data_IF_095306468173
#
_entry.id   IF_095306468173
#
_cell.length_a   1.000
_cell.length_b   1.000
_cell.length_c   1.000
_cell.angle_alpha   90.00
_cell.angle_beta   90.00
_cell.angle_gamma   90.00
#
_symmetry.space_group_name_H-M   'P 1'
#
loop_
_entity.id
_entity.type
_entity.pdbx_description
1 polymer ?
#
# COMPACT_ATOMS: atom_id res chain seq x y z
N UNK A 1 41.87 -20.57 24.62
CA UNK A 1 42.99 -20.48 23.73
C UNK A 1 42.81 -19.37 23.73
N UNK A 2 43.58 -18.04 23.56
CA UNK A 2 43.62 -16.94 23.29
C UNK A 2 44.51 -16.96 21.34
N UNK A 3 43.65 -16.18 20.62
CA UNK A 3 42.91 -15.59 19.20
C UNK A 3 43.75 -14.36 19.01
N UNK A 4 45.00 -14.02 18.37
CA UNK A 4 45.68 -13.31 17.73
C UNK A 4 44.91 -12.87 16.17
N UNK A 5 44.12 -11.87 16.10
CA UNK A 5 43.88 -11.57 14.71
C UNK A 5 44.31 -10.20 14.25
N UNK A 6 45.07 -10.53 13.48
CA UNK A 6 45.48 -8.83 12.57
C UNK A 6 44.81 -8.17 11.67
N UNK A 7 44.36 -7.21 11.98
CA UNK A 7 43.31 -6.37 11.13
C UNK A 7 43.98 -4.64 10.77
N UNK A 8 43.28 -4.29 10.04
CA UNK A 8 44.00 -2.83 9.53
C UNK A 8 43.09 -2.20 10.05
N UNK A 9 42.43 -2.10 10.28
CA UNK A 9 40.87 -1.29 10.48
C UNK A 9 39.97 -2.04 11.81
N UNK A 10 39.50 -1.97 13.10
CA UNK A 10 38.30 -2.22 14.04
C UNK A 10 37.88 -1.19 13.99
N UNK A 11 36.36 -1.68 13.95
CA UNK A 11 35.58 -0.91 14.31
C UNK A 11 34.19 -1.64 14.87
N UNK A 12 34.29 -0.73 16.01
CA UNK A 12 33.84 -1.11 17.29
C UNK A 12 31.93 -0.90 16.99
N UNK A 13 31.06 -1.91 17.40
CA UNK A 13 29.80 -1.83 16.75
C UNK A 13 28.91 -1.33 18.73
N UNK A 14 29.35 0.04 18.55
CA UNK A 14 28.54 0.68 19.91
C UNK A 14 26.88 0.75 19.65
N UNK A 15 26.44 -0.20 21.13
CA UNK A 15 25.12 0.21 21.24
C UNK A 15 24.30 0.77 21.39
N UNK A 16 23.05 1.01 21.26
CA UNK A 16 22.10 2.25 21.57
C UNK A 16 21.44 2.61 23.13
N UNK A 17 21.11 3.36 23.73
CA UNK A 17 20.57 3.44 25.02
C UNK A 17 19.99 4.65 25.07
N UNK A 18 18.64 4.60 25.82
CA UNK A 18 17.79 5.93 25.71
C UNK A 18 18.56 6.80 26.66
N UNK A 19 17.78 8.09 26.11
CA UNK A 19 18.07 9.49 26.92
C UNK A 19 16.81 9.66 28.06
N UNK A 20 16.56 9.68 29.59
CA UNK A 20 15.55 9.56 30.29
C UNK A 20 15.17 10.73 30.83
N UNK A 21 16.63 11.89 30.50
CA UNK A 21 16.30 13.19 31.13
C UNK A 21 15.16 13.78 31.09
N UNK A 22 14.41 13.78 32.49
CA UNK A 22 13.34 14.61 32.61
C UNK A 22 12.07 13.59 32.37
N UNK A 23 11.99 13.09 31.79
CA UNK A 23 10.78 11.31 32.16
C UNK A 23 11.67 10.18 32.59
N UNK A 24 12.12 10.52 33.73
CA UNK A 24 12.91 9.38 34.33
C UNK A 24 11.72 8.28 34.89
N UNK A 25 10.42 8.63 35.43
CA UNK A 25 9.68 8.59 35.76
C UNK A 25 8.69 6.95 34.71
N UNK A 26 8.98 7.09 33.65
CA UNK A 26 8.37 6.17 32.70
C UNK A 26 9.76 4.93 32.18
N UNK A 27 10.55 5.19 32.56
CA UNK A 27 11.89 4.25 31.85
C UNK A 27 11.99 3.15 33.17
N UNK A 28 12.43 1.99 32.69
CA UNK A 28 12.20 1.14 32.72
C UNK A 28 13.81 0.34 33.54
N UNK A 29 14.13 -0.80 34.10
CA UNK A 29 15.62 -0.83 34.54
C UNK A 29 16.46 -0.89 33.75
N UNK A 30 15.96 -1.00 32.22
CA UNK A 30 16.68 -1.13 31.31
C UNK A 30 17.13 0.11 30.21
N UNK A 31 16.39 1.09 31.00
CA UNK A 31 16.75 2.40 30.31
C UNK A 31 16.18 2.46 29.24
N UNK A 32 15.05 1.72 29.03
CA UNK A 32 14.19 2.25 28.07
C UNK A 32 12.36 2.12 28.16
N UNK A 33 11.52 2.51 27.75
CA UNK A 33 10.05 2.48 28.27
C UNK A 33 9.42 1.65 27.50
N UNK A 34 9.09 0.69 28.63
CA UNK A 34 7.80 -0.45 27.85
C UNK A 34 7.02 0.20 27.30
N UNK A 35 5.76 -0.59 26.47
CA UNK A 35 4.94 -0.17 25.46
C UNK A 35 4.19 -1.57 25.64
N UNK A 36 2.91 -1.23 25.97
CA UNK A 36 1.62 -2.22 26.07
C UNK A 36 1.50 -2.90 23.96
N UNK A 37 0.52 -3.60 24.02
CA UNK A 37 0.07 -3.58 22.84
C UNK A 37 -0.67 -2.62 21.97
N UNK A 38 -0.77 -1.20 22.67
CA UNK A 38 -1.31 -0.08 21.90
C UNK A 38 -0.51 1.08 22.36
N UNK A 39 0.86 0.96 22.40
CA UNK A 39 1.92 1.57 22.63
C UNK A 39 1.51 2.73 23.84
N UNK A 40 1.35 2.43 24.66
CA UNK A 40 1.07 2.60 25.65
C UNK A 40 1.58 2.23 26.73
N UNK A 41 2.45 3.56 27.79
CA UNK A 41 3.33 3.07 28.67
C UNK A 41 2.36 2.22 30.12
N UNK A 42 3.15 1.08 30.34
CA UNK A 42 2.03 0.34 31.19
C UNK A 42 1.55 0.87 32.57
N UNK A 43 0.64 0.62 33.03
CA UNK A 43 -0.03 1.62 34.16
C UNK A 43 0.64 3.23 34.19
N UNK A 44 0.62 3.70 32.75
CA UNK A 44 0.48 5.24 33.12
C UNK A 44 -0.89 5.38 31.74
N UNK A 45 -2.11 5.26 32.15
CA UNK A 45 -2.81 5.62 31.23
C UNK A 45 -2.81 7.06 31.02
N UNK A 46 -3.08 7.43 29.38
CA UNK A 46 -3.07 8.39 28.39
C UNK A 46 -1.40 9.00 28.19
N UNK A 47 -0.53 8.11 28.57
CA UNK A 47 1.15 8.25 28.31
C UNK A 47 1.26 7.25 26.69
N UNK A 48 2.03 7.45 26.09
CA UNK A 48 2.36 6.58 24.61
C UNK A 48 3.69 7.02 24.19
N UNK A 49 4.26 5.79 24.11
CA UNK A 49 5.56 6.12 23.60
C UNK A 49 6.13 5.30 22.45
N UNK A 50 6.68 5.58 21.20
CA UNK A 50 7.30 5.04 20.36
C UNK A 50 8.80 5.17 20.10
N UNK A 51 9.17 4.69 18.80
CA UNK A 51 10.64 4.45 17.85
C UNK A 51 11.56 3.81 18.93
N UNK A 52 12.53 4.46 19.04
CA UNK A 52 14.00 3.31 19.68
C UNK A 52 13.93 3.39 21.17
N UNK A 53 13.25 4.11 21.52
CA UNK A 53 13.16 4.32 23.03
C UNK A 53 12.21 3.49 23.59
N UNK A 54 11.58 2.37 22.71
CA UNK A 54 10.67 1.36 23.41
C UNK A 54 12.14 -0.17 23.32
N UNK A 55 12.49 0.11 22.18
CA UNK A 55 13.83 -0.75 21.75
C UNK A 55 14.49 -0.62 20.61
N UNK A 56 16.06 -0.67 20.25
CA UNK A 56 16.84 0.02 19.43
C UNK A 56 16.26 -1.16 18.34
N UNK A 57 15.97 -0.37 17.28
CA UNK A 57 15.65 -1.33 16.00
C UNK A 57 15.39 -0.51 14.97
N UNK A 58 15.48 -1.37 13.59
CA UNK A 58 15.19 -0.13 12.26
C UNK A 58 14.54 0.71 12.25
N UNK A 59 15.31 1.75 10.98
CA UNK A 59 14.20 3.21 10.90
C UNK A 59 12.52 2.27 11.10
N UNK A 60 12.72 1.83 10.16
CA UNK A 60 11.22 1.26 9.64
C UNK A 60 10.13 1.03 11.18
N UNK A 61 10.91 0.48 11.78
CA UNK A 61 9.86 0.01 12.97
C UNK A 61 9.83 0.77 13.85
N UNK A 62 10.97 1.98 14.18
CA UNK A 62 10.35 3.35 14.63
C UNK A 62 9.14 4.04 14.39
N UNK A 63 9.26 4.33 12.58
CA UNK A 63 7.84 5.30 11.39
C UNK A 63 6.84 4.07 12.26
N UNK A 64 7.10 3.26 12.02
CA UNK A 64 5.55 1.93 12.15
C UNK A 64 5.54 2.43 13.88
N UNK A 65 6.01 2.24 14.58
CA UNK A 65 5.53 2.69 16.32
C UNK A 65 5.19 4.07 16.08
N UNK A 66 5.16 5.02 15.39
CA UNK A 66 5.09 6.76 15.82
C UNK A 66 3.54 6.69 14.71
N UNK A 67 3.32 5.70 13.87
CA UNK A 67 2.27 5.93 13.41
C UNK A 67 0.64 4.89 13.72
N UNK A 68 1.44 3.82 14.37
CA UNK A 68 0.61 2.99 15.63
C UNK A 68 0.55 3.89 16.87
N UNK A 69 1.48 4.32 17.37
CA UNK A 69 0.87 5.35 18.24
C UNK A 69 -0.21 6.50 18.07
N UNK A 70 0.49 7.39 17.15
CA UNK A 70 -0.23 8.33 16.73
C UNK A 70 -2.85 7.69 16.38
N UNK A 71 -2.35 6.92 15.80
CA UNK A 71 -3.61 6.01 15.58
C UNK A 71 -4.33 5.87 17.35
N UNK A 72 -3.78 5.20 18.10
CA UNK A 72 -3.87 4.73 19.06
C UNK A 72 -4.18 6.17 19.94
N UNK A 73 -3.35 7.37 20.01
CA UNK A 73 -3.68 8.41 20.81
C UNK A 73 -4.79 9.20 20.56
N UNK A 74 -5.71 8.51 18.92
CA UNK A 74 -6.85 9.41 18.27
C UNK A 74 -7.72 8.36 18.64
N UNK A 75 -7.86 7.19 18.94
CA UNK A 75 -8.55 6.25 19.94
C UNK A 75 -9.02 6.95 21.17
N UNK A 76 -7.80 7.34 21.89
CA UNK A 76 -8.30 7.60 23.06
C UNK A 76 -8.86 8.63 23.63
N UNK A 77 -8.15 9.81 22.80
CA UNK A 77 -8.90 10.70 22.64
C UNK A 77 -10.46 10.50 22.42
N UNK A 78 -11.12 10.40 21.73
CA UNK A 78 -12.37 9.86 20.94
C UNK A 78 -13.22 9.22 21.75
N UNK A 79 -12.53 8.62 22.81
CA UNK A 79 -12.69 7.24 24.10
C UNK A 79 -13.19 5.86 23.25
N UNK A 80 -12.84 5.86 21.79
CA UNK A 80 -13.12 4.70 21.12
C UNK A 80 -12.29 3.56 21.53
N UNK A 81 -13.05 2.15 21.23
CA UNK A 81 -12.16 1.30 21.95
C UNK A 81 -11.48 0.58 20.72
N UNK A 82 -10.05 0.27 21.37
CA UNK A 82 -8.47 0.19 20.87
C UNK A 82 -9.04 -1.67 20.81
N UNK A 83 -8.84 -1.96 19.43
CA UNK A 83 -8.94 -2.91 19.19
C UNK A 83 -7.39 -3.58 18.44
N UNK A 84 -7.00 -4.89 18.82
CA UNK A 84 -5.94 -5.62 18.35
C UNK A 84 -5.69 -5.37 16.88
N UNK A 85 -4.24 -4.79 16.63
CA UNK A 85 -4.08 -4.72 15.36
C UNK A 85 -3.87 -5.83 14.75
N UNK A 86 -3.77 -5.84 12.80
CA UNK A 86 -3.48 -6.92 12.40
C UNK A 86 -1.86 -7.39 12.33
N UNK A 87 -1.28 -8.46 12.24
CA UNK A 87 -0.41 -8.70 11.94
C UNK A 87 0.83 -8.08 10.60
N UNK A 88 -0.13 -7.69 10.08
CA UNK A 88 0.75 -6.62 9.02
C UNK A 88 -0.34 -5.53 8.74
N UNK A 89 0.14 -3.89 9.09
CA UNK A 89 -0.83 -3.07 8.87
C UNK A 89 -0.11 -2.35 8.03
N UNK A 90 -0.90 -1.75 6.68
CA UNK A 90 -0.17 -1.05 5.50
C UNK A 90 -1.69 -0.24 5.17
N UNK A 91 -1.38 0.71 4.63
CA UNK A 91 -2.40 1.66 3.81
C UNK A 91 -3.23 0.28 2.89
N UNK A 92 -4.12 -0.35 2.77
CA UNK A 92 -4.82 -0.46 1.55
C UNK A 92 -5.91 0.32 0.75
N UNK A 93 -5.56 -0.16 -0.71
CA UNK A 93 -6.13 0.44 -1.88
C UNK A 93 -8.06 0.00 -1.29
N UNK A 94 -8.66 0.93 -0.58
CA UNK A 94 -10.14 0.89 -0.38
C UNK A 94 -11.51 1.66 -1.50
N UNK A 95 -11.72 0.28 -2.46
CA UNK A 95 -12.56 1.55 -3.77
C UNK A 95 -14.02 2.10 -2.64
N UNK A 96 -14.18 0.93 -1.83
CA UNK A 96 -15.50 1.98 -1.36
C UNK A 96 -15.22 3.64 -0.52
N UNK A 97 -13.98 3.38 0.12
CA UNK A 97 -13.78 4.68 0.62
C UNK A 97 -13.29 5.69 -0.59
N UNK A 98 -12.68 5.10 -1.61
CA UNK A 98 -12.74 5.74 -2.79
C UNK A 98 -14.14 6.42 -4.04
N UNK A 99 -14.71 5.55 -3.36
CA UNK A 99 -16.42 5.83 -3.70
C UNK A 99 -16.79 6.57 -3.37
N UNK A 100 -17.10 6.53 -1.67
CA UNK A 100 -17.04 7.50 -0.98
C UNK A 100 -16.92 9.32 -1.28
N UNK A 101 -15.76 9.35 -1.32
CA UNK A 101 -15.14 10.69 -1.80
C UNK A 101 -15.72 11.00 -2.75
N UNK A 102 -16.14 10.47 -3.72
CA UNK A 102 -16.85 10.67 -4.84
C UNK A 102 -18.26 11.01 -4.67
N UNK A 103 -18.89 10.52 -3.53
CA UNK A 103 -20.27 10.35 -3.18
C UNK A 103 -21.03 9.18 -4.39
N UNK A 104 -20.16 8.24 -4.30
CA UNK A 104 -20.59 6.91 -5.24
C UNK A 104 -20.81 6.18 -4.68
N UNK A 105 -21.19 5.62 -3.32
CA UNK A 105 -21.16 4.53 -2.72
C UNK A 105 -22.17 3.61 -2.80
N UNK A 106 -22.28 1.82 -3.28
CA UNK A 106 -22.90 1.43 -3.85
C UNK A 106 -24.37 1.32 -2.79
N UNK A 107 -25.32 1.53 -3.35
CA UNK A 107 -26.85 1.28 -2.54
C UNK A 107 -26.03 0.04 -0.97
N UNK A 108 -27.15 0.06 0.08
CA UNK A 108 -27.04 -0.92 0.48
C UNK A 108 -28.38 -2.02 -0.27
N UNK A 109 -27.47 -3.31 -0.18
CA UNK A 109 -28.06 -4.85 -0.31
C UNK A 109 -29.39 -4.98 0.44
N UNK A 110 -30.41 -5.08 0.01
CA UNK A 110 -31.60 -5.51 0.45
C UNK A 110 -31.97 -6.96 0.36
N UNK A 111 -31.19 -7.93 1.57
CA UNK A 111 -31.61 -9.25 1.37
C UNK A 111 -33.28 -9.86 1.60
N UNK A 112 -34.22 -9.07 2.04
CA UNK A 112 -35.15 -9.34 1.95
C UNK A 112 -36.19 -8.91 0.71
N UNK A 113 -35.67 -8.63 -0.63
CA UNK A 113 -36.05 -7.83 -1.68
C UNK A 113 -35.65 -9.11 -3.06
N UNK A 114 -34.71 -9.73 -3.10
CA UNK A 114 -34.13 -10.13 -3.91
C UNK A 114 -33.80 -11.57 -4.06
N UNK A 115 -34.78 -12.34 -4.13
CA UNK A 115 -34.81 -14.08 -4.24
C UNK A 115 -33.95 -14.65 -5.03
N UNK A 116 -33.68 -13.43 -6.36
CA UNK A 116 -32.88 -13.94 -7.05
C UNK A 116 -31.83 -13.13 -7.56
N UNK A 117 -30.30 -13.48 -7.53
CA UNK A 117 -28.95 -13.23 -7.52
C UNK A 117 -29.10 -12.67 -9.20
N UNK A 118 -29.35 -13.05 -10.38
CA UNK A 118 -28.94 -13.08 -11.75
C UNK A 118 -29.27 -11.80 -12.17
N UNK A 119 -28.61 -11.17 -13.37
CA UNK A 119 -28.86 -10.16 -14.03
C UNK A 119 -28.53 -8.67 -12.39
N UNK A 120 -27.64 -8.95 -12.17
CA UNK A 120 -27.19 -7.66 -11.11
C UNK A 120 -26.69 -6.52 -11.68
N UNK A 121 -26.44 -6.74 -13.30
CA UNK A 121 -25.65 -5.64 -13.78
C UNK A 121 -26.19 -4.38 -13.79
N UNK A 122 -27.51 -4.16 -13.99
CA UNK A 122 -28.04 -3.02 -13.34
C UNK A 122 -28.53 -2.07 -11.62
N UNK A 123 -28.13 -3.24 -10.97
CA UNK A 123 -28.30 -3.16 -9.55
C UNK A 123 -27.35 -1.72 -9.00
N UNK A 124 -28.06 -1.08 -8.43
CA UNK A 124 -27.26 0.02 -7.67
C UNK A 124 -26.48 -0.60 -6.25
N UNK A 125 -26.60 -1.82 -5.54
CA UNK A 125 -25.67 -2.41 -4.79
C UNK A 125 -24.50 -3.25 -5.25
N UNK A 126 -24.75 -3.40 -6.47
CA UNK A 126 -23.52 -4.34 -7.45
C UNK A 126 -22.23 -3.88 -7.82
N UNK A 127 -21.19 -4.26 -7.54
CA UNK A 127 -19.90 -3.51 -8.25
C UNK A 127 -19.48 -4.94 -9.37
N UNK A 128 -19.69 -4.54 -10.43
CA UNK A 128 -19.08 -5.83 -11.57
C UNK A 128 -17.62 -5.12 -12.17
N UNK A 129 -16.88 -6.60 -12.66
CA UNK A 129 -15.91 -6.41 -13.07
C UNK A 129 -15.08 -5.65 -12.44
N UNK A 130 -14.79 -5.89 -11.16
CA UNK A 130 -13.91 -5.18 -10.04
C UNK A 130 -13.94 -6.11 -9.49
N UNK A 131 -12.30 -6.86 -8.59
CA UNK A 131 -11.85 -7.34 -7.36
C UNK A 131 -11.62 -6.22 -6.60
N UNK A 132 -11.78 -6.46 -5.44
CA UNK A 132 -11.14 -5.72 -4.59
C UNK A 132 -9.89 -6.31 -4.06
N UNK A 133 -8.92 -5.82 -4.57
CA UNK A 133 -7.49 -5.97 -4.44
C UNK A 133 -6.47 -4.88 -3.53
N UNK A 134 -7.51 -4.16 -2.82
CA UNK A 134 -7.32 -3.70 -1.64
C UNK A 134 -6.06 -4.54 -0.38
N UNK A 135 -6.79 -5.53 -0.42
CA UNK A 135 -5.69 -6.46 0.61
C UNK A 135 -4.42 -6.94 0.63
N UNK A 136 -4.24 -7.65 -0.64
CA UNK A 136 -3.55 -8.46 -0.92
C UNK A 136 -2.45 -8.53 -2.49
N UNK A 137 -3.23 -8.36 -3.56
CA UNK A 137 -2.88 -8.63 -5.26
C UNK A 137 -2.36 -7.68 -5.94
N UNK A 138 -1.04 -7.32 -5.66
CA UNK A 138 -0.37 -6.62 -7.28
C UNK A 138 -0.58 -8.11 -7.88
N UNK A 139 -1.09 -7.62 -8.91
CA UNK A 139 -1.13 -8.59 -10.58
C UNK A 139 -0.06 -9.00 -10.99
N UNK A 140 0.05 -10.06 -11.02
CA UNK A 140 1.59 -10.87 -11.57
C UNK A 140 2.14 -10.47 -12.90
N UNK A 141 3.08 -10.11 -13.03
CA UNK A 141 3.60 -9.69 -14.22
C UNK A 141 3.52 -10.78 -15.41
N UNK A 142 2.77 -11.91 -14.98
CA UNK A 142 2.35 -13.13 -15.84
C UNK A 142 1.01 -13.09 -16.24
N UNK A 143 0.31 -12.03 -15.52
CA UNK A 143 -1.10 -11.67 -15.85
C UNK A 143 -0.96 -10.41 -16.33
N UNK A 144 0.30 -9.51 -16.76
CA UNK A 144 0.12 -8.26 -17.45
C UNK A 144 0.57 -8.39 -19.10
N UNK A 145 -0.22 -8.11 -19.90
CA UNK A 145 0.55 -8.13 -21.03
C UNK A 145 1.41 -6.97 -21.24
N UNK A 146 2.49 -7.67 -20.69
CA UNK A 146 3.64 -6.73 -21.05
C UNK A 146 4.16 -6.20 -22.27
N UNK A 147 3.81 -6.77 -23.00
CA UNK A 147 4.10 -6.23 -25.14
C UNK A 147 3.21 -5.00 -25.38
N UNK A 148 2.51 -4.26 -24.49
CA UNK A 148 1.55 -3.12 -24.43
C UNK A 148 2.64 -1.93 -23.67
N UNK A 149 3.53 -2.17 -23.00
CA UNK A 149 4.66 -1.58 -22.54
C UNK A 149 5.83 -1.54 -23.18
N UNK A 150 6.36 0.25 -23.80
CA UNK A 150 7.87 0.10 -24.21
C UNK A 150 8.83 0.03 -23.06
N UNK A 151 9.62 -0.75 -23.63
CA UNK A 151 10.77 -1.21 -22.58
C UNK A 151 11.52 -0.03 -22.24
N UNK A 152 11.42 0.75 -21.05
CA UNK A 152 12.09 1.74 -20.56
C UNK A 152 13.12 1.59 -19.42
N UNK A 153 14.57 1.65 -19.67
CA UNK A 153 14.95 1.39 -18.66
C UNK A 153 15.15 1.46 -17.14
N UNK A 154 15.25 1.30 -16.26
CA UNK A 154 14.99 2.04 -14.49
C UNK A 154 16.12 3.16 -14.54
N UNK A 155 15.58 4.58 -14.05
CA UNK A 155 16.95 5.68 -13.40
C UNK A 155 17.18 4.95 -12.47
N UNK A 156 18.66 4.67 -12.39
CA UNK A 156 19.52 4.14 -11.15
C UNK A 156 19.46 5.67 -10.38
N UNK A 157 19.28 5.08 -8.82
CA UNK A 157 19.54 6.51 -8.26
C UNK A 157 21.28 6.56 -7.64
N UNK A 158 21.34 7.72 -7.70
CA UNK A 158 22.89 7.75 -7.39
C UNK A 158 22.84 7.58 -5.65
N UNK A 159 24.22 7.72 -5.27
CA UNK A 159 24.39 7.33 -4.34
C UNK A 159 25.69 8.15 -3.60
N UNK A 160 25.75 8.83 -2.48
CA UNK A 160 26.66 9.49 -1.54
C UNK A 160 28.21 8.45 -1.55
N UNK A 161 29.23 8.95 -2.25
CA UNK A 161 30.17 8.12 -1.81
C UNK A 161 30.40 8.31 -0.26
N UNK A 162 31.09 7.35 0.54
CA UNK A 162 31.49 6.79 1.59
C UNK A 162 33.11 6.45 1.81
N UNK A 163 34.03 7.14 2.25
CA UNK A 163 35.48 7.10 1.73
C UNK A 163 36.38 6.79 3.35
N UNK A 164 37.49 7.17 3.30
CA UNK A 164 38.02 6.77 4.98
C UNK A 164 38.62 8.21 5.22
N UNK A 165 37.99 9.64 4.32
CA UNK A 165 37.88 10.99 4.44
C UNK A 165 36.57 11.45 5.01
N UNK A 166 35.68 10.79 4.64
CA UNK A 166 34.48 11.06 5.33
C UNK A 166 33.56 10.27 5.63
N UNK A 167 34.06 9.12 6.29
CA UNK A 167 33.74 8.69 6.89
C UNK A 167 33.16 8.54 8.89
N UNK A 168 33.90 9.11 9.41
CA UNK A 168 34.10 9.88 10.84
C UNK A 168 33.06 11.07 10.99
N UNK A 169 31.57 10.72 11.23
CA UNK A 169 30.75 11.50 11.84
C UNK A 169 29.40 12.12 10.92
N UNK A 170 29.78 10.93 9.63
CA UNK A 170 28.93 11.39 8.30
C UNK A 170 27.81 10.46 8.85
N UNK A 171 26.87 11.05 8.91
CA UNK A 171 24.91 10.58 8.80
C UNK A 171 24.81 11.47 7.72
N UNK A 172 25.11 11.75 6.76
CA UNK A 172 24.40 11.83 5.63
C UNK A 172 23.43 10.65 5.07
N UNK A 173 22.30 11.10 4.44
CA UNK A 173 21.86 10.24 3.52
C UNK A 173 22.47 9.30 2.28
N UNK A 174 22.83 7.74 1.97
CA UNK A 174 23.49 7.58 1.11
C UNK A 174 22.63 7.43 -0.08
N UNK A 175 21.43 6.81 -0.05
CA UNK A 175 20.89 6.79 -1.25
C UNK A 175 20.18 8.15 -1.92
N UNK A 176 20.64 8.91 -2.87
CA UNK A 176 20.35 10.00 -3.40
C UNK A 176 19.05 10.07 -3.80
N UNK A 177 17.79 10.84 -3.16
CA UNK A 177 16.54 10.56 -3.92
C UNK A 177 16.66 11.20 -5.45
N UNK A 178 15.46 10.95 -5.97
CA UNK A 178 15.26 11.16 -7.13
C UNK A 178 14.91 13.12 -7.21
N UNK A 179 15.20 13.67 -8.39
CA UNK A 179 14.65 14.51 -8.61
C UNK A 179 13.14 14.51 -8.96
N UNK A 180 12.42 16.11 -8.85
CA UNK A 180 10.88 15.72 -9.30
C UNK A 180 11.05 15.21 -10.28
N UNK A 181 11.92 15.58 -11.69
CA UNK A 181 11.84 15.20 -13.55
C UNK A 181 11.69 13.66 -13.17
N UNK A 182 13.26 13.07 -12.51
CA UNK A 182 13.85 11.75 -12.53
C UNK A 182 12.20 11.06 -11.59
N UNK A 183 11.61 11.36 -10.71
CA UNK A 183 10.67 11.22 -10.22
C UNK A 183 9.34 10.98 -10.85
N UNK A 184 9.37 11.73 -11.76
CA UNK A 184 8.17 12.06 -12.92
C UNK A 184 8.50 10.89 -14.07
N UNK A 185 9.49 11.06 -14.31
CA UNK A 185 9.90 9.57 -15.16
C UNK A 185 9.71 8.65 -14.52
N UNK A 186 10.15 8.15 -13.52
CA UNK A 186 9.90 6.97 -13.02
C UNK A 186 8.27 6.44 -12.53
N UNK A 187 7.77 7.59 -12.25
CA UNK A 187 6.25 7.32 -12.12
C UNK A 187 5.87 6.77 -13.73
N UNK A 188 5.96 7.56 -14.51
CA UNK A 188 5.57 7.42 -15.97
C UNK A 188 5.83 5.64 -16.38
N UNK A 189 6.90 5.27 -15.82
CA UNK A 189 7.14 3.56 -15.67
C UNK A 189 6.04 2.84 -15.18
N UNK A 190 4.95 3.10 -14.48
CA UNK A 190 4.01 2.40 -13.81
C UNK A 190 3.43 1.52 -14.91
N UNK A 191 2.82 0.54 -14.42
CA UNK A 191 2.15 -0.05 -15.71
C UNK A 191 0.57 -0.67 -14.54
N UNK A 192 0.22 0.01 -14.22
CA UNK A 192 -1.11 0.35 -12.98
C UNK A 192 -1.48 -1.37 -12.80
N UNK A 193 -0.65 -1.59 -12.10
CA UNK A 193 -1.19 -3.04 -11.67
C UNK A 193 -2.17 -3.54 -11.03
N UNK A 194 -3.06 -3.92 -12.10
CA UNK A 194 -4.47 -4.21 -11.65
C UNK A 194 -5.48 -3.32 -11.75
N UNK A 195 -5.10 -2.07 -12.40
CA UNK A 195 -6.06 -0.78 -12.35
C UNK A 195 -6.08 -0.45 -13.73
N UNK A 196 -7.61 -0.26 -14.29
CA UNK A 196 -8.01 0.52 -15.50
C UNK A 196 -6.78 1.76 -15.35
N UNK A 197 -6.19 1.89 -16.78
CA UNK A 197 -5.46 3.31 -17.06
C UNK A 197 -6.27 3.98 -18.03
N UNK A 198 -7.05 3.91 -18.53
CA UNK A 198 -8.36 4.30 -19.69
C UNK A 198 -7.20 4.15 -21.32
N UNK A 199 -6.09 2.49 -21.28
CA UNK A 199 -6.09 2.46 -22.67
C UNK A 199 -6.60 2.23 -23.96
N UNK A 200 -8.46 2.21 -23.76
CA UNK A 200 -9.40 1.76 -24.80
C UNK A 200 -9.02 0.39 -25.53
N UNK A 201 -8.33 -0.42 -25.18
CA UNK A 201 -7.99 -2.07 -25.69
C UNK A 201 -9.00 -2.22 -26.08
N UNK A 202 -9.87 -2.50 -24.50
CA UNK A 202 -10.68 -3.54 -24.68
C UNK A 202 -12.33 -2.80 -25.36
N UNK A 203 -12.25 -1.49 -25.07
CA UNK A 203 -13.54 -1.21 -26.20
C UNK A 203 -13.59 -1.09 -27.63
N UNK A 204 -11.64 -0.94 -28.22
CA UNK A 204 -11.71 -1.12 -29.55
C UNK A 204 -11.61 -2.33 -29.95
N UNK A 205 -11.17 -3.27 -29.36
CA UNK A 205 -11.10 -5.08 -29.76
C UNK A 205 -12.77 -5.47 -29.69
N UNK A 206 -13.46 -4.72 -28.74
CA UNK A 206 -14.96 -5.29 -28.61
C UNK A 206 -15.36 -5.76 -29.67
N UNK A 207 -16.02 -6.75 -29.78
CA UNK A 207 -16.70 -7.48 -31.65
C UNK A 207 -18.08 -6.54 -31.59
N UNK A 208 -18.77 -6.63 -30.43
CA UNK A 208 -20.14 -6.20 -30.08
C UNK A 208 -20.09 -4.98 -29.42
N UNK A 209 -19.40 -4.19 -29.61
CA UNK A 209 -19.46 -2.85 -28.72
C UNK A 209 -19.81 -3.10 -27.52
N UNK A 210 -19.70 -4.39 -26.65
CA UNK A 210 -20.02 -4.40 -25.11
C UNK A 210 -19.49 -3.56 -24.37
N UNK A 211 -18.27 -3.42 -23.84
CA UNK A 211 -17.40 -2.51 -23.70
C UNK A 211 -17.29 -1.10 -23.27
N UNK A 212 -17.98 -0.08 -22.72
CA UNK A 212 -17.76 1.17 -23.17
C UNK A 212 -17.24 2.35 -21.64
N UNK A 213 -16.66 3.54 -22.20
CA UNK A 213 -16.02 4.22 -21.15
C UNK A 213 -17.44 4.72 -20.46
N UNK A 214 -16.87 4.52 -18.93
CA UNK A 214 -17.51 4.82 -17.46
C UNK A 214 -17.75 6.65 -17.85
N UNK A 215 -19.22 7.28 -17.59
CA UNK A 215 -18.92 8.78 -17.48
C UNK A 215 -17.96 9.35 -16.34
N UNK A 216 -16.98 10.80 -16.87
CA UNK A 216 -16.24 11.20 -15.88
C UNK A 216 -17.04 11.66 -14.49
N UNK A 217 -18.13 11.83 -14.67
CA UNK A 217 -19.08 12.07 -13.43
C UNK A 217 -19.13 10.81 -12.75
N UNK A 218 -18.87 9.69 -13.29
CA UNK A 218 -19.40 7.90 -12.89
C UNK A 218 -17.82 7.41 -12.32
N UNK A 219 -17.05 7.88 -13.29
CA UNK A 219 -15.82 6.74 -12.86
C UNK A 219 -14.90 7.09 -11.61
N UNK A 220 -14.16 6.61 -11.25
CA UNK A 220 -13.47 6.26 -10.07
C UNK A 220 -11.76 5.82 -10.29
N UNK A 221 -10.90 6.03 -9.68
CA UNK A 221 -9.45 5.90 -9.92
C UNK A 221 -9.51 4.43 -9.80
N UNK A 222 -8.96 3.99 -11.43
CA UNK A 222 -9.04 2.53 -11.80
C UNK A 222 -10.01 1.80 -12.38
N UNK A 223 -11.23 2.60 -12.47
CA UNK A 223 -12.60 1.87 -12.74
C UNK A 223 -13.20 2.70 -13.77
N UNK A 224 -12.96 2.74 -15.46
CA UNK A 224 -12.94 3.47 -15.90
C UNK A 224 -14.37 2.83 -17.05
N UNK A 225 -13.84 1.74 -17.49
CA UNK A 225 -15.08 0.92 -17.85
C UNK A 225 -15.79 -0.14 -17.42
N UNK A 226 -17.03 0.27 -18.21
CA UNK A 226 -18.13 -1.29 -18.02
C UNK A 226 -18.39 -2.06 -19.38
N UNK A 227 -19.45 -2.64 -18.96
CA UNK A 227 -19.90 -4.37 -20.00
C UNK A 227 -21.38 -4.37 -19.55
N UNK A 228 -21.29 -3.93 -21.22
CA UNK A 228 -22.81 -4.37 -21.65
C UNK A 228 -23.26 -5.48 -21.93
N UNK A 229 -23.34 -5.98 -20.63
CA UNK A 229 -23.81 -7.71 -20.63
C UNK A 229 -24.93 -8.29 -21.72
N UNK A 230 -25.69 -7.55 -22.16
CA UNK A 230 -26.76 -8.11 -23.07
C UNK A 230 -26.47 -8.19 -24.67
N UNK A 231 -24.91 -7.21 -24.79
CA UNK A 231 -23.88 -7.38 -26.15
C UNK A 231 -22.78 -8.22 -26.00
N UNK A 232 -22.83 -8.83 -24.53
CA UNK A 232 -21.17 -9.84 -24.31
C UNK A 232 -21.49 -11.01 -25.31
N UNK A 233 -21.13 -11.48 -25.95
CA UNK A 233 -21.00 -12.93 -26.41
C UNK A 233 -19.76 -13.86 -25.77
N UNK A 234 -19.57 -13.41 -24.59
CA UNK A 234 -18.13 -14.01 -23.73
C UNK A 234 -17.00 -14.64 -24.84
N UNK A 235 -16.58 -13.47 -25.69
CA UNK A 235 -15.17 -13.72 -26.50
C UNK A 235 -14.19 -13.72 -26.06
N UNK A 236 -13.76 -13.34 -24.87
CA UNK A 236 -12.23 -12.83 -24.05
C UNK A 236 -11.51 -12.02 -24.48
N UNK A 237 -11.91 -11.43 -26.08
CA UNK A 237 -10.88 -10.40 -26.48
C UNK A 237 -10.34 -9.41 -25.69
N UNK A 238 -11.25 -8.97 -24.83
CA UNK A 238 -11.12 -7.55 -24.16
C UNK A 238 -10.33 -8.02 -22.79
N UNK A 239 -10.84 -9.05 -22.31
CA UNK A 239 -9.50 -9.58 -21.31
C UNK A 239 -8.09 -9.48 -21.75
N UNK A 240 -8.01 -10.47 -23.34
CA UNK A 240 -6.58 -10.57 -23.46
C UNK A 240 -5.93 -9.44 -23.98
N UNK A 241 -6.48 -8.24 -24.31
CA UNK A 241 -6.09 -7.30 -25.10
C UNK A 241 -5.47 -6.18 -23.82
N UNK A 242 -5.97 -6.53 -22.36
CA UNK A 242 -6.03 -5.40 -21.53
C UNK A 242 -4.39 -5.50 -20.53
N UNK A 243 -4.36 -4.63 -20.72
CA UNK A 243 -2.55 -4.31 -20.75
C UNK A 243 -2.36 -4.70 -19.20
N UNK A 244 -3.50 -4.28 -18.28
CA UNK A 244 -3.21 -4.05 -16.45
C UNK A 244 -3.78 -5.49 -15.72
N UNK A 245 -4.43 -6.25 -16.48
CA UNK A 245 -5.12 -7.71 -16.04
C UNK A 245 -6.50 -6.95 -15.22
N UNK A 246 -7.06 -5.64 -16.01
CA UNK A 246 -7.88 -5.59 -15.37
C UNK A 246 -9.14 -5.68 -15.87
N UNK A 247 -9.68 -5.94 -16.46
CA UNK A 247 -10.90 -7.05 -17.48
C UNK A 247 -10.69 -8.52 -16.81
N UNK A 248 -11.41 -9.37 -16.07
CA UNK A 248 -11.52 -10.48 -15.82
C UNK A 248 -12.60 -11.18 -16.30
N UNK A 249 -13.00 -12.89 -16.78
CA UNK A 249 -13.85 -12.88 -17.37
C UNK A 249 -14.66 -13.81 -16.36
N UNK A 250 -15.49 -13.68 -15.40
CA UNK A 250 -16.66 -14.24 -14.72
C UNK A 250 -16.90 -15.45 -15.35
N UNK A 251 -16.33 -16.61 -15.25
CA UNK A 251 -16.86 -17.66 -15.89
C UNK A 251 -15.52 -18.25 -15.36
N UNK A 252 -15.28 -18.11 -14.30
CA UNK A 252 -14.70 -19.64 -13.58
C UNK A 252 -13.19 -20.19 -14.19
N UNK A 253 -12.57 -19.23 -14.12
CA UNK A 253 -11.17 -19.67 -13.84
C UNK A 253 -10.80 -20.34 -12.68
N UNK A 254 -10.47 -21.42 -12.35
CA UNK A 254 -10.14 -22.51 -10.85
C UNK A 254 -9.32 -22.04 -10.19
#
# INVERSE_FOLDING_TARGET
EETTVEADLIVSAIGQLGDLEGVEEYGNERGFIDADKFYQVPGKEGHFVAGDIIRPHLLTTAIGHGSIAAETIHEYINQEKMDKRPKVDKHHFDLLENLDQVGRLPSNYDDTKTDDLRGTDTLGFAVHNYDDRSEHEIVASSELFLGHFEHEDRVARNHKLVNVDNVLGNFDERLIGYTAEEAQQEAGRCMSCGLCFECDNCVMYCPQDAVFKVKKDESTLGRYVDTDYDKCIGCHICADVCPTGYIQMGLGSD
#
